data_IF_581532783194
#
_entry.id   IF_581532783194
#
_cell.length_a   1.000
_cell.length_b   1.000
_cell.length_c   1.000
_cell.angle_alpha   90.00
_cell.angle_beta   90.00
_cell.angle_gamma   90.00
#
_symmetry.space_group_name_H-M   'P 1'
#
loop_
_entity.id
_entity.type
_entity.pdbx_description
1 polymer ?
#
# COMPACT_ATOMS: atom_id res chain seq x y z
N UNK A 1 28.38 -4.89 6.61
CA UNK A 1 27.28 -4.54 7.04
C UNK A 1 26.13 -3.69 6.69
N UNK A 2 26.72 -3.49 5.37
CA UNK A 2 26.02 -2.76 4.70
C UNK A 2 24.20 -2.77 3.67
N UNK A 3 24.87 -4.39 3.33
CA UNK A 3 24.51 -5.34 2.44
C UNK A 3 23.25 -6.07 3.04
N UNK A 4 23.34 -6.30 4.06
CA UNK A 4 21.93 -7.22 4.71
C UNK A 4 20.63 -5.96 5.10
N UNK A 5 20.99 -4.40 4.77
CA UNK A 5 19.36 -3.86 4.80
C UNK A 5 19.32 -3.76 3.64
N UNK A 6 19.57 -3.75 2.52
CA UNK A 6 18.99 -3.88 0.77
C UNK A 6 18.25 -5.17 1.00
N UNK A 7 18.42 -6.50 1.35
CA UNK A 7 18.53 -7.65 1.38
C UNK A 7 16.98 -8.13 1.94
N UNK A 8 17.35 -7.90 3.42
CA UNK A 8 15.53 -7.34 4.01
C UNK A 8 15.42 -6.24 3.66
N UNK A 9 14.05 -6.11 3.35
CA UNK A 9 13.29 -4.71 3.47
C UNK A 9 12.95 -4.29 4.53
N UNK A 10 13.64 -4.44 5.48
CA UNK A 10 13.61 -4.20 7.11
C UNK A 10 13.88 -2.73 7.11
N UNK A 11 14.47 -1.86 6.30
CA UNK A 11 14.49 -0.19 6.36
C UNK A 11 12.87 0.23 5.95
N UNK A 12 12.20 -0.22 4.74
CA UNK A 12 10.73 -0.29 4.44
C UNK A 12 10.12 -0.89 5.59
N UNK A 13 10.24 -1.94 6.33
CA UNK A 13 9.28 -2.24 7.52
C UNK A 13 9.13 -0.78 8.51
N UNK A 14 10.87 -0.39 9.06
CA UNK A 14 10.56 0.65 9.72
C UNK A 14 9.96 1.61 9.37
N UNK A 15 10.23 2.34 8.52
CA UNK A 15 9.54 3.25 7.36
C UNK A 15 7.71 3.29 7.57
N UNK A 16 7.30 2.05 7.75
CA UNK A 16 5.79 1.86 7.39
C UNK A 16 5.72 1.84 8.93
N UNK A 17 6.32 0.88 9.88
CA UNK A 17 5.52 0.76 11.26
C UNK A 17 4.98 1.77 11.85
N UNK A 18 5.39 3.24 11.70
CA UNK A 18 4.79 3.80 12.64
C UNK A 18 3.08 3.77 12.07
N UNK A 19 2.84 3.79 11.06
CA UNK A 19 1.70 3.87 10.10
C UNK A 19 0.57 2.93 10.46
N UNK A 20 1.34 1.64 10.83
CA UNK A 20 0.64 0.47 11.62
C UNK A 20 -0.08 0.11 12.78
N UNK A 21 1.07 1.06 13.90
CA UNK A 21 0.95 0.90 14.86
C UNK A 21 -0.16 2.41 15.47
N UNK A 22 -0.29 3.41 14.41
CA UNK A 22 -1.35 4.45 14.60
C UNK A 22 -2.59 3.73 14.30
N UNK A 23 -2.47 2.90 12.80
CA UNK A 23 -4.41 1.86 12.44
C UNK A 23 -4.30 1.06 13.96
N UNK A 24 -3.14 0.37 14.65
CA UNK A 24 -3.29 -0.51 15.49
C UNK A 24 -4.16 0.03 16.57
N UNK A 25 -4.01 1.18 16.91
CA UNK A 25 -4.45 2.30 18.24
C UNK A 25 -5.65 2.69 18.26
N UNK A 26 -5.88 2.73 16.73
CA UNK A 26 -7.15 3.37 16.53
C UNK A 26 -8.74 2.45 16.92
N UNK A 27 -9.17 3.04 17.68
CA UNK A 27 -10.47 2.06 18.27
C UNK A 27 -11.77 2.23 16.62
N UNK A 28 -12.81 0.94 16.59
CA UNK A 28 -13.69 1.41 16.04
C UNK A 28 -14.64 2.34 16.00
N UNK A 29 -14.39 2.60 17.35
CA UNK A 29 -15.63 4.24 17.90
C UNK A 29 -14.75 4.95 16.90
N UNK A 30 -13.26 5.31 17.04
CA UNK A 30 -13.00 6.63 15.88
C UNK A 30 -13.20 6.44 15.05
N UNK A 31 -12.75 5.29 14.32
CA UNK A 31 -12.72 5.34 12.80
C UNK A 31 -14.31 5.24 12.64
N UNK A 32 -15.24 5.12 13.18
CA UNK A 32 -17.04 5.55 13.05
C UNK A 32 -16.96 6.96 12.87
N UNK A 33 -16.36 7.77 13.23
CA UNK A 33 -16.70 9.30 13.49
C UNK A 33 -15.80 9.66 12.10
N UNK A 34 -14.38 8.71 11.47
CA UNK A 34 -14.06 9.75 10.16
C UNK A 34 -15.11 9.37 8.93
N UNK A 35 -15.96 8.61 9.02
CA UNK A 35 -17.25 8.55 7.97
C UNK A 35 -18.10 9.60 7.91
N UNK A 36 -18.03 10.33 8.57
CA UNK A 36 -18.96 11.88 8.87
C UNK A 36 -19.39 12.26 7.56
N UNK A 37 -20.49 13.38 7.34
CA UNK A 37 -20.46 13.87 6.17
C UNK A 37 -19.31 15.14 6.07
N UNK A 38 -19.11 15.55 6.74
CA UNK A 38 -18.24 16.69 7.33
C UNK A 38 -16.78 16.48 7.33
N UNK A 39 -16.31 15.14 7.67
CA UNK A 39 -15.14 14.69 7.59
C UNK A 39 -14.61 14.63 6.01
N UNK A 40 -16.10 13.67 5.38
CA UNK A 40 -15.54 13.49 3.92
C UNK A 40 -15.59 14.70 2.80
N UNK A 41 -16.39 15.97 3.22
CA UNK A 41 -15.77 16.99 2.82
C UNK A 41 -14.59 17.97 2.91
N UNK A 42 -13.98 17.63 3.96
CA UNK A 42 -13.02 17.77 4.39
C UNK A 42 -11.45 17.01 4.04
N UNK A 43 -12.27 15.60 3.84
CA UNK A 43 -10.78 15.20 2.95
C UNK A 43 -10.58 14.84 1.71
N UNK A 44 -11.89 15.49 0.83
CA UNK A 44 -12.29 16.01 -0.57
C UNK A 44 -10.85 17.16 -0.70
N UNK A 45 -11.37 18.76 0.14
CA UNK A 45 -10.61 19.62 0.62
C UNK A 45 -9.22 19.34 0.46
N UNK A 46 -9.06 18.10 1.51
CA UNK A 46 -7.57 18.41 1.59
C UNK A 46 -6.94 17.38 0.43
N UNK A 47 -7.35 16.37 0.02
CA UNK A 47 -6.56 15.75 -1.64
C UNK A 47 -6.51 16.54 -2.18
N UNK A 48 -7.45 17.49 -2.82
CA UNK A 48 -7.97 18.25 -3.92
C UNK A 48 -6.41 19.30 -3.77
N UNK A 49 -6.21 20.00 -1.98
CA UNK A 49 -5.56 20.39 -1.84
C UNK A 49 -3.78 20.35 -2.01
N UNK A 50 -3.60 19.14 -1.61
CA UNK A 50 -2.58 18.42 -1.36
C UNK A 50 -2.05 17.79 -2.88
N UNK A 51 -3.20 17.63 -3.84
CA UNK A 51 -3.01 17.42 -5.22
C UNK A 51 -2.22 18.40 -5.76
N UNK A 52 -2.83 19.57 -5.79
CA UNK A 52 -2.68 20.88 -6.44
C UNK A 52 -1.02 21.52 -5.49
N UNK A 53 -0.99 21.15 -4.52
CA UNK A 53 0.44 21.91 -3.49
C UNK A 53 1.25 20.90 -4.60
N UNK A 54 1.39 19.51 -4.76
CA UNK A 54 2.16 18.25 -4.90
C UNK A 54 2.31 18.75 -6.56
N UNK A 55 1.28 19.35 -7.11
CA UNK A 55 1.64 19.18 -8.78
C UNK A 55 2.25 20.59 -9.02
N UNK A 56 2.07 21.78 -8.51
CA UNK A 56 2.78 23.03 -8.74
C UNK A 56 3.80 23.45 -7.89
N UNK A 57 3.59 23.04 -6.55
CA UNK A 57 4.73 23.49 -5.84
C UNK A 57 5.53 22.56 -5.60
N UNK A 58 5.49 20.96 -6.12
CA UNK A 58 6.64 20.48 -6.01
C UNK A 58 7.27 19.78 -7.78
N UNK A 59 6.89 20.13 -8.56
CA UNK A 59 7.04 19.37 -9.88
C UNK A 59 7.91 18.39 -9.86
N UNK A 60 9.15 18.49 -9.31
CA UNK A 60 10.34 17.58 -9.51
C UNK A 60 10.74 16.85 -7.96
N UNK A 61 9.61 16.68 -7.63
CA UNK A 61 9.89 16.14 -6.35
C UNK A 61 10.32 14.73 -6.67
N UNK A 62 11.76 14.20 -6.21
CA UNK A 62 12.65 13.16 -6.55
C UNK A 62 11.43 12.37 -5.79
N UNK A 63 10.60 11.01 -6.34
CA UNK A 63 10.57 9.85 -5.88
C UNK A 63 10.65 9.33 -4.73
N UNK A 64 11.85 9.22 -4.84
CA UNK A 64 13.29 8.50 -3.50
C UNK A 64 12.55 9.18 -2.34
N UNK A 65 11.99 10.62 -2.08
CA UNK A 65 11.62 10.97 -1.17
C UNK A 65 10.31 10.49 -0.48
N UNK A 66 9.69 10.07 -1.30
CA UNK A 66 8.34 9.10 -1.20
C UNK A 66 8.41 7.94 -0.83
N UNK A 67 9.54 6.96 -1.25
CA UNK A 67 9.63 5.85 -1.16
C UNK A 67 10.79 5.20 -0.15
N UNK A 68 11.27 6.79 0.33
CA UNK A 68 12.18 6.54 1.94
C UNK A 68 13.28 5.61 1.61
N UNK A 69 13.79 5.99 0.12
CA UNK A 69 14.51 4.72 -0.06
C UNK A 69 16.57 4.72 -0.05
N UNK A 70 17.09 6.11 0.52
CA UNK A 70 17.78 6.95 0.18
C UNK A 70 18.26 7.19 1.42
N UNK A 71 19.45 7.60 1.93
CA UNK A 71 19.86 8.10 2.95
C UNK A 71 19.75 9.46 2.80
N UNK A 72 19.80 10.69 3.85
CA UNK A 72 19.83 12.15 3.76
C UNK A 72 21.48 12.33 2.80
N UNK A 73 22.17 11.94 2.46
CA UNK A 73 23.69 12.09 2.26
C UNK A 73 23.14 11.94 0.60
N UNK A 74 22.64 10.78 0.43
CA UNK A 74 22.31 10.94 -1.03
C UNK A 74 21.34 11.71 -1.59
N UNK A 75 20.81 12.51 -0.92
CA UNK A 75 19.89 13.60 -1.62
C UNK A 75 20.82 15.13 -1.47
N UNK A 76 21.82 14.92 -0.97
CA UNK A 76 22.54 16.01 -0.85
C UNK A 76 22.35 17.37 0.28
N UNK A 77 21.22 16.99 1.02
CA UNK A 77 20.83 17.77 2.23
C UNK A 77 21.29 17.59 3.41
N UNK A 78 21.27 18.62 4.01
CA UNK A 78 21.81 19.04 5.74
C UNK A 78 20.89 17.83 5.99
N UNK A 79 21.49 17.15 7.42
CA UNK A 79 20.53 15.64 7.89
C UNK A 79 19.50 16.35 8.91
N UNK A 80 19.72 18.09 9.25
CA UNK A 80 18.61 18.83 9.85
C UNK A 80 17.91 18.88 9.13
N UNK A 81 17.56 19.51 7.78
CA UNK A 81 16.53 19.71 6.58
C UNK A 81 16.20 18.25 5.98
N UNK A 82 16.89 17.26 5.97
CA UNK A 82 16.35 16.33 5.81
C UNK A 82 15.24 15.22 6.96
N UNK A 83 15.82 15.45 8.13
CA UNK A 83 14.57 15.26 9.30
C UNK A 83 13.13 15.77 9.13
N UNK A 84 13.42 17.12 8.79
CA UNK A 84 12.09 18.01 9.12
C UNK A 84 11.39 17.35 7.44
N UNK A 85 11.95 17.50 6.70
CA UNK A 85 11.24 17.08 4.74
C UNK A 85 10.40 15.12 5.27
N UNK A 86 11.39 14.98 6.39
CA UNK A 86 10.89 13.28 6.12
C UNK A 86 9.51 13.29 7.43
N UNK A 87 9.88 13.92 8.25
CA UNK A 87 8.77 14.08 9.04
C UNK A 87 7.55 14.88 8.65
N UNK A 88 7.33 16.12 7.23
CA UNK A 88 6.56 16.11 6.61
C UNK A 88 5.96 15.63 5.55
N UNK A 89 6.71 14.87 4.86
CA UNK A 89 6.49 13.44 4.19
C UNK A 89 5.39 12.60 4.68
N UNK A 90 5.43 12.67 6.13
CA UNK A 90 4.91 11.44 7.26
C UNK A 90 3.67 12.05 7.38
N UNK A 91 3.75 13.61 7.55
CA UNK A 91 2.65 14.45 8.01
C UNK A 91 1.34 13.80 7.14
N UNK A 92 2.34 14.48 5.98
CA UNK A 92 1.53 14.38 4.43
C UNK A 92 0.77 13.12 4.06
N UNK A 93 2.05 12.12 4.32
CA UNK A 93 0.93 10.86 4.13
C UNK A 93 -0.13 10.47 5.13
N UNK A 94 0.00 10.84 6.31
CA UNK A 94 -1.16 10.25 7.46
C UNK A 94 -2.12 11.16 6.88
N UNK A 95 -2.03 12.02 6.12
CA UNK A 95 -3.37 12.85 5.93
C UNK A 95 -3.73 12.43 4.89
N UNK A 96 -3.53 12.37 3.71
CA UNK A 96 -4.21 11.37 2.39
C UNK A 96 -4.44 10.18 3.02
N UNK A 97 -3.72 9.51 3.75
CA UNK A 97 -3.96 8.16 4.11
C UNK A 97 -5.58 7.89 4.79
N UNK A 98 -5.30 9.00 6.26
CA UNK A 98 -7.04 9.50 6.79
C UNK A 98 -7.99 10.22 5.89
N UNK A 99 -7.57 10.84 5.18
CA UNK A 99 -8.69 11.34 4.16
C UNK A 99 -9.39 10.50 3.01
N UNK A 100 -8.35 9.43 2.24
CA UNK A 100 -8.60 8.62 1.61
C UNK A 100 -10.01 7.67 2.49
N UNK A 101 -9.48 7.44 3.63
CA UNK A 101 -9.82 5.98 4.23
C UNK A 101 -11.21 6.73 4.66
N UNK A 102 -11.63 7.97 4.75
CA UNK A 102 -12.95 8.67 5.25
C UNK A 102 -13.98 8.88 3.83
N UNK A 103 -13.25 8.52 2.65
CA UNK A 103 -14.31 7.99 1.71
C UNK A 103 -14.47 7.32 1.19
N UNK A 104 -13.67 5.97 1.56
CA UNK A 104 -14.13 4.47 1.55
C UNK A 104 -15.49 4.49 2.55
N UNK A 105 -16.47 3.92 1.36
CA UNK A 105 -17.84 3.75 1.82
C UNK A 105 -17.96 2.86 2.92
N UNK A 106 -18.67 2.70 3.82
CA UNK A 106 -18.81 1.95 5.28
C UNK A 106 -20.08 1.08 5.52
N UNK A 107 -20.21 0.50 3.54
CA UNK A 107 -21.28 0.01 3.49
C UNK A 107 -20.95 -1.42 2.82
N UNK A 108 -21.52 -2.43 3.36
CA UNK A 108 -21.25 -3.53 2.65
C UNK A 108 -22.17 -3.72 1.09
N UNK A 109 -20.93 -4.11 0.29
CA UNK A 109 -21.33 -4.38 -1.12
C UNK A 109 -21.04 -5.95 -1.58
N UNK A 110 -21.71 -6.25 -2.84
CA UNK A 110 -21.10 -7.45 -3.47
C UNK A 110 -19.76 -7.76 -3.59
N UNK A 111 -18.87 -6.52 -4.06
CA UNK A 111 -17.57 -5.84 -4.13
C UNK A 111 -16.87 -6.58 -2.82
N UNK A 112 -16.90 -6.22 -1.95
CA UNK A 112 -16.55 -6.61 -0.43
C UNK A 112 -16.53 -7.97 -0.09
N UNK A 113 -17.03 -8.97 -1.15
CA UNK A 113 -16.12 -10.19 -0.90
C UNK A 113 -15.53 -10.34 -1.87
N UNK A 114 -14.48 -9.62 -2.73
CA UNK A 114 -13.34 -9.61 -3.17
C UNK A 114 -12.31 -8.98 -2.42
N UNK A 115 -12.43 -7.74 -1.47
CA UNK A 115 -12.24 -7.06 -0.48
C UNK A 115 -11.26 -8.48 0.18
N UNK A 116 -11.77 -9.25 1.02
CA UNK A 116 -11.21 -10.37 2.04
C UNK A 116 -10.64 -10.94 1.30
N UNK A 117 -10.11 -11.67 -0.04
CA UNK A 117 -9.31 -12.28 -1.32
C UNK A 117 -8.51 -10.89 -1.17
N UNK A 118 -8.31 -9.91 -1.47
CA UNK A 118 -7.00 -9.17 -1.76
C UNK A 118 -5.98 -9.45 -1.19
N UNK A 119 -5.83 -10.28 -0.24
CA UNK A 119 -4.43 -10.72 0.83
C UNK A 119 -4.02 -12.07 -0.38
N UNK A 120 -5.09 -12.67 -0.47
CA UNK A 120 -4.25 -13.86 -1.42
C UNK A 120 -3.70 -13.48 -2.36
N UNK A 121 -4.70 -12.62 -3.50
CA UNK A 121 -4.03 -11.51 -5.00
C UNK A 121 -3.01 -10.93 -4.55
N UNK A 122 -2.60 -10.60 -3.28
CA UNK A 122 -1.14 -9.53 -3.32
C UNK A 122 -0.11 -10.55 -2.99
N UNK A 123 -0.21 -11.48 -2.63
CA UNK A 123 0.64 -12.79 -2.48
C UNK A 123 1.06 -13.41 -3.68
N UNK A 124 0.21 -13.58 -4.37
CA UNK A 124 0.21 -14.34 -5.65
C UNK A 124 0.66 -13.82 -7.13
N UNK A 125 0.64 -12.28 -6.68
CA UNK A 125 0.45 -11.51 -7.88
C UNK A 125 1.99 -11.34 -8.31
N UNK A 126 2.51 -11.09 -7.44
CA UNK A 126 4.20 -11.42 -7.20
C UNK A 126 4.95 -12.13 -8.23
N UNK A 127 4.45 -13.32 -8.20
CA UNK A 127 5.33 -14.86 -8.76
C UNK A 127 4.90 -14.27 -10.00
N UNK A 128 3.31 -14.35 -10.42
CA UNK A 128 2.72 -14.07 -11.97
C UNK A 128 3.60 -12.95 -12.57
N UNK A 129 3.88 -12.32 -11.47
CA UNK A 129 4.84 -10.74 -12.25
C UNK A 129 6.08 -10.98 -12.53
N UNK A 130 6.80 -11.76 -11.61
CA UNK A 130 8.24 -12.13 -11.71
C UNK A 130 8.12 -13.32 -13.09
N UNK A 131 7.12 -14.34 -13.14
CA UNK A 131 7.30 -15.57 -14.07
C UNK A 131 7.30 -14.12 -15.36
N UNK A 132 6.38 -13.79 -15.23
CA UNK A 132 5.77 -12.43 -16.73
C UNK A 132 7.46 -11.58 -17.15
N UNK A 133 7.91 -11.45 -16.25
CA UNK A 133 9.23 -10.57 -16.34
C UNK A 133 10.92 -11.46 -17.05
N UNK A 134 10.83 -13.03 -16.87
CA UNK A 134 11.15 -14.11 -16.79
C UNK A 134 11.41 -14.48 -18.67
N UNK A 135 9.92 -14.06 -18.98
CA UNK A 135 9.96 -14.29 -20.36
C UNK A 135 9.84 -13.08 -21.40
N UNK A 136 9.35 -12.89 -23.21
CA UNK A 136 9.88 -11.45 -23.42
C UNK A 136 8.50 -11.27 -23.42
N UNK A 137 7.75 -11.02 -22.91
CA UNK A 137 6.30 -10.50 -22.52
C UNK A 137 6.51 -8.98 -22.23
N UNK A 138 7.56 -8.33 -21.60
CA UNK A 138 7.75 -6.96 -21.67
C UNK A 138 7.81 -6.33 -22.86
N UNK A 139 8.69 -7.07 -23.72
CA UNK A 139 9.42 -6.49 -24.86
C UNK A 139 7.92 -6.30 -26.09
N UNK A 140 7.21 -7.51 -26.02
CA UNK A 140 6.05 -7.78 -26.55
C UNK A 140 4.95 -6.63 -26.49
N UNK A 141 4.45 -5.86 -25.40
CA UNK A 141 3.55 -5.11 -24.33
C UNK A 141 4.39 -3.75 -25.26
N UNK A 142 5.83 -3.18 -25.67
CA UNK A 142 6.25 -1.79 -25.33
C UNK A 142 6.27 -1.84 -27.20
N UNK A 143 6.53 -2.88 -27.78
CA UNK A 143 6.62 -2.84 -29.25
C UNK A 143 5.41 -2.36 -29.79
N UNK A 144 3.94 -3.02 -29.05
CA UNK A 144 2.55 -2.94 -29.78
C UNK A 144 1.78 -1.97 -28.96
N UNK A 145 2.31 -0.79 -28.19
CA UNK A 145 1.70 0.41 -27.32
C UNK A 145 0.44 -0.26 -26.53
N UNK A 146 0.61 -1.81 -25.86
CA UNK A 146 -0.40 -2.35 -25.62
C UNK A 146 -0.50 -2.01 -24.19
N UNK A 147 -0.92 -0.43 -23.87
CA UNK A 147 -1.29 -0.43 -22.06
C UNK A 147 -2.38 -1.11 -22.13
N UNK A 148 -3.26 -0.52 -23.07
CA UNK A 148 -5.10 -1.05 -23.11
C UNK A 148 -5.45 -2.86 -22.61
N UNK A 149 -4.14 -3.58 -23.11
CA UNK A 149 -4.02 -5.32 -23.15
C UNK A 149 -3.69 -5.33 -22.02
N UNK A 150 -2.27 -4.16 -21.20
CA UNK A 150 -2.43 -4.67 -19.84
C UNK A 150 -3.22 -4.38 -18.99
N UNK A 151 -3.51 -3.88 -19.19
CA UNK A 151 -4.83 -3.03 -18.44
C UNK A 151 -5.65 -4.59 -17.78
N UNK A 152 -6.11 -4.79 -19.18
CA UNK A 152 -7.35 -6.28 -19.86
C UNK A 152 -6.65 -7.22 -18.45
N UNK A 153 -5.30 -7.50 -18.86
CA UNK A 153 -4.48 -9.17 -18.55
C UNK A 153 -4.28 -8.45 -17.58
N UNK A 154 -4.15 -7.61 -16.42
CA UNK A 154 -4.13 -7.53 -15.19
C UNK A 154 -5.33 -7.48 -14.27
N UNK A 155 -6.13 -7.09 -14.81
CA UNK A 155 -7.87 -7.27 -14.26
C UNK A 155 -8.24 -9.25 -14.50
N UNK A 156 -7.90 -9.60 -15.18
CA UNK A 156 -8.08 -10.85 -15.45
C UNK A 156 -7.03 -12.05 -14.52
N UNK A 157 -5.98 -11.68 -14.41
CA UNK A 157 -4.99 -12.04 -13.48
C UNK A 157 -5.62 -11.65 -11.95
N UNK A 158 -6.22 -10.65 -11.56
CA UNK A 158 -6.63 -10.47 -10.55
C UNK A 158 -8.07 -11.40 -10.05
N UNK A 159 -8.85 -11.19 -11.40
CA UNK A 159 -10.20 -12.19 -11.69
C UNK A 159 -9.68 -13.39 -11.06
N UNK A 160 -8.77 -13.92 -11.63
CA UNK A 160 -8.70 -15.38 -11.92
C UNK A 160 -7.80 -15.77 -10.48
N UNK A 161 -6.81 -14.88 -9.53
CA UNK A 161 -6.29 -15.00 -8.63
C UNK A 161 -7.33 -14.91 -7.30
N UNK A 162 -8.53 -14.29 -7.49
CA UNK A 162 -9.33 -13.87 -6.49
C UNK A 162 -10.22 -15.25 -6.58
N UNK A 163 -10.50 -16.07 -7.60
CA UNK A 163 -11.33 -17.22 -7.78
C UNK A 163 -10.88 -18.03 -6.18
N UNK A 164 -12.38 -18.51 -6.10
CA UNK A 164 -12.68 -19.31 -5.29
C UNK A 164 -11.95 -20.44 -4.72
N UNK A 165 -11.14 -21.25 -6.26
CA UNK A 165 -10.24 -21.90 -5.55
C UNK A 165 -8.68 -22.13 -5.42
N UNK A 166 -8.75 -20.95 -6.12
CA UNK A 166 -7.34 -20.43 -5.83
C UNK A 166 -7.25 -20.00 -4.49
N UNK A 167 -7.92 -19.23 -3.66
CA UNK A 167 -8.15 -18.77 -2.38
C UNK A 167 -7.84 -20.13 -1.55
N UNK A 168 -8.83 -21.18 -1.68
CA UNK A 168 -8.94 -22.80 -1.23
C UNK A 168 -7.83 -23.03 -0.96
N UNK A 169 -7.18 -23.29 -2.00
CA UNK A 169 -5.60 -23.83 -1.92
C UNK A 169 -4.80 -22.92 -1.18
N UNK A 170 -5.02 -21.70 -1.13
CA UNK A 170 -3.56 -20.91 -0.52
C UNK A 170 -4.28 -20.99 0.65
N UNK A 171 -5.02 -20.75 1.03
CA UNK A 171 -5.54 -20.57 2.79
C UNK A 171 -5.01 -21.22 3.87
N UNK A 172 -4.51 -22.48 3.35
CA UNK A 172 -3.81 -23.21 4.50
C UNK A 172 -2.56 -22.60 5.11
N UNK A 173 -1.64 -22.36 3.98
CA UNK A 173 -0.32 -21.87 3.92
C UNK A 173 0.17 -20.25 4.39
N UNK A 174 -1.46 -19.27 4.25
CA UNK A 174 -1.57 -18.03 4.17
C UNK A 174 -2.19 -18.04 5.67
N UNK A 175 -3.49 -18.62 6.20
CA UNK A 175 -4.06 -18.73 7.55
C UNK A 175 -3.51 -19.33 8.64
N UNK A 176 -2.15 -20.08 8.29
CA UNK A 176 -0.98 -20.90 8.79
C UNK A 176 -1.77 -21.06 10.69
N UNK A 177 -2.45 -21.53 10.70
CA UNK A 177 -3.77 -21.51 12.47
C UNK A 177 -2.92 -22.47 13.25
N UNK A 178 -2.22 -21.41 13.84
CA UNK A 178 -1.44 -21.85 14.54
C UNK A 178 -2.94 -22.36 16.00
N UNK A 179 -2.93 -23.42 16.04
CA UNK A 179 -3.62 -24.23 17.16
C UNK A 179 -3.88 -23.60 18.47
N UNK A 180 -4.61 -22.55 18.64
CA UNK A 180 -4.81 -22.07 20.07
C UNK A 180 -4.27 -23.10 20.85
N UNK A 181 -3.31 -23.09 21.39
CA UNK A 181 -2.66 -23.55 22.46
C UNK A 181 -3.43 -23.18 23.78
N UNK A 182 -4.82 -23.83 23.98
CA UNK A 182 -5.64 -24.02 25.20
C UNK A 182 -4.55 -23.12 25.78
N UNK A 183 -5.05 -22.05 26.93
CA UNK A 183 -4.77 -21.69 28.23
C UNK A 183 -5.06 -22.98 28.79
N UNK A 184 -4.54 -23.49 29.27
CA UNK A 184 -4.69 -24.33 30.49
C UNK A 184 -3.58 -24.04 31.35
N UNK A 185 -4.07 -24.08 32.42
CA UNK A 185 -2.67 -23.87 34.03
C UNK A 185 -2.97 -22.13 33.97
N UNK A 186 -3.62 -21.93 34.86
CA UNK A 186 -4.18 -22.22 36.41
C UNK A 186 -4.73 -21.45 37.12
#
# INVERSE_FOLDING_TARGET
MLDAEKWLSLSRTFTFFPFFLLGFFLEKSEIKRLFTWRIRLFSIVALIAMFVLIHFGFPDLPQEWLYGSKSYDALGVPEEDGVVGRLTIYGASTLMMISFLALVPNQRYSFSVFGTRTFYIYVLHGFILKYLHETKFPDFIMNIHGYPLLLGLSVLIILFLGSKPIVQIMRPLLELRLPKRKQAVS
#
